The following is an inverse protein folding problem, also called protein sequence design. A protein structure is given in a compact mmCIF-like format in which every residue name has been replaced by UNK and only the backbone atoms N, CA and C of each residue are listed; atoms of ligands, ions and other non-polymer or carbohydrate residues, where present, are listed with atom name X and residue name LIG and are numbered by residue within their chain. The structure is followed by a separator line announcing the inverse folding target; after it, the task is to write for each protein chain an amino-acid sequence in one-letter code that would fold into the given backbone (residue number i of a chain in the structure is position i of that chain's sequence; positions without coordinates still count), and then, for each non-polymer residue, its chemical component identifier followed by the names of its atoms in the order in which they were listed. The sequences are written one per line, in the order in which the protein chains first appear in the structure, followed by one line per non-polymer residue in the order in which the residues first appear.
data_IF_709509935762
#
_entry.id   IF_709509935762
#
_cell.length_a   1.000
_cell.length_b   1.000
_cell.length_c   1.000
_cell.angle_alpha   90.00
_cell.angle_beta   90.00
_cell.angle_gamma   90.00
#
_symmetry.space_group_name_H-M   'P 1'
#
loop_
_entity.id
_entity.type
_entity.pdbx_description
1 polymer ?
#
# COMPACT_ATOMS: atom_id res chain seq x y z
N UNK A 1 0.11 -23.22 6.74
CA UNK A 1 -1.90 -22.69 6.42
C UNK A 1 -2.21 -22.26 7.52
N UNK A 2 -2.64 -23.07 8.50
CA UNK A 2 -3.13 -22.71 9.13
C UNK A 2 -2.56 -21.49 10.12
N UNK A 3 -2.04 -21.80 10.71
CA UNK A 3 -1.03 -20.52 11.31
C UNK A 3 -1.13 -19.38 10.83
N UNK A 4 -0.62 -19.24 9.52
CA UNK A 4 -0.87 -18.00 8.34
C UNK A 4 -1.92 -17.67 8.79
N UNK A 5 -3.49 -18.18 8.49
CA UNK A 5 -4.65 -17.95 8.40
C UNK A 5 -5.11 -17.28 10.19
N UNK A 6 -4.74 -18.14 10.58
CA UNK A 6 -4.93 -17.48 12.11
C UNK A 6 -4.21 -16.65 12.33
N UNK A 7 -3.29 -16.13 12.50
CA UNK A 7 -2.67 -14.98 12.68
C UNK A 7 -3.05 -13.68 11.86
N UNK A 8 -3.28 -14.00 10.91
CA UNK A 8 -3.91 -12.99 9.87
C UNK A 8 -5.22 -12.41 10.45
N UNK A 9 -5.86 -13.64 10.98
CA UNK A 9 -7.29 -12.93 11.99
C UNK A 9 -6.93 -12.65 13.06
N UNK A 10 -5.76 -12.18 13.47
CA UNK A 10 -5.94 -12.04 15.37
C UNK A 10 -6.04 -12.56 16.07
N UNK A 11 -5.79 -14.06 15.78
CA UNK A 11 -5.76 -15.40 16.63
C UNK A 11 -3.65 -15.36 16.85
N UNK A 12 -3.63 -16.00 18.45
CA UNK A 12 -2.49 -16.07 19.17
C UNK A 12 -1.98 -17.35 18.88
N UNK A 13 -0.83 -17.54 17.81
CA UNK A 13 -0.40 -18.43 17.61
C UNK A 13 0.93 -18.74 17.31
N UNK A 14 1.45 -19.51 17.83
CA UNK A 14 2.92 -19.44 18.25
C UNK A 14 4.22 -20.40 16.91
N UNK A 15 5.10 -19.95 16.44
CA UNK A 15 5.65 -20.27 15.63
C UNK A 15 6.43 -21.52 15.64
N UNK A 16 6.42 -22.17 16.99
CA UNK A 16 6.92 -23.15 17.57
C UNK A 16 6.43 -24.28 17.07
N UNK A 17 5.02 -24.07 16.44
CA UNK A 17 4.54 -25.70 15.92
C UNK A 17 5.37 -25.75 14.66
N UNK A 18 6.28 -24.88 14.13
CA UNK A 18 7.30 -25.37 12.75
C UNK A 18 8.43 -26.34 13.49
N UNK A 19 8.70 -26.24 14.42
CA UNK A 19 9.98 -27.05 15.48
C UNK A 19 10.03 -28.22 15.07
N UNK A 20 8.46 -28.97 14.75
CA UNK A 20 8.54 -30.59 14.79
C UNK A 20 9.16 -30.88 13.17
N UNK A 21 8.72 -30.33 12.17
CA UNK A 21 9.18 -30.53 11.26
C UNK A 21 10.22 -29.77 10.57
N UNK A 22 11.35 -29.19 11.25
CA UNK A 22 12.78 -28.82 11.03
C UNK A 22 13.29 -30.09 11.91
N UNK A 23 14.28 -30.12 10.42
CA UNK A 23 15.76 -30.88 11.41
C UNK A 23 16.96 -30.84 10.38
N UNK A 24 17.85 -30.97 11.09
CA UNK A 24 19.09 -30.30 10.37
C UNK A 24 19.34 -29.23 9.91
N UNK A 25 18.61 -28.11 10.23
CA UNK A 25 18.35 -26.65 9.37
C UNK A 25 17.47 -27.24 7.78
N UNK A 26 16.64 -28.18 7.69
CA UNK A 26 15.95 -28.76 6.58
C UNK A 26 13.98 -28.44 7.09
N UNK A 27 13.36 -28.33 6.31
CA UNK A 27 11.73 -28.49 7.08
C UNK A 27 11.47 -29.48 6.18
N UNK A 28 10.57 -30.42 6.40
CA UNK A 28 9.54 -31.21 5.72
C UNK A 28 8.53 -31.34 6.26
N UNK A 29 7.70 -32.31 5.28
CA UNK A 29 5.93 -32.14 5.15
C UNK A 29 5.56 -32.69 6.42
N UNK A 30 6.35 -34.27 6.55
CA UNK A 30 6.20 -34.57 7.95
C UNK A 30 6.98 -35.43 8.93
N UNK A 31 6.91 -35.27 9.69
CA UNK A 31 7.77 -36.06 10.94
C UNK A 31 8.41 -37.27 10.41
N UNK A 32 9.65 -37.31 10.42
CA UNK A 32 10.75 -38.65 10.65
C UNK A 32 10.45 -38.64 9.18
N UNK A 33 10.25 -38.08 7.49
CA UNK A 33 10.33 -38.35 6.36
C UNK A 33 10.80 -36.90 5.62
N UNK A 34 11.70 -37.42 4.76
CA UNK A 34 12.13 -36.47 4.09
C UNK A 34 11.39 -36.24 2.67
N UNK A 35 9.97 -36.33 2.80
CA UNK A 35 9.19 -35.53 1.53
C UNK A 35 9.29 -33.95 2.06
N UNK A 36 9.71 -33.38 0.57
CA UNK A 36 9.67 -32.14 0.17
C UNK A 36 8.47 -31.54 -0.44
N UNK A 37 7.53 -31.79 -0.37
CA UNK A 37 6.38 -31.21 -1.77
C UNK A 37 6.71 -29.93 -1.51
N UNK A 38 5.94 -29.30 -3.21
CA UNK A 38 6.20 -27.90 -3.84
C UNK A 38 5.09 -27.24 -2.60
N UNK A 39 3.89 -27.63 -2.80
CA UNK A 39 2.75 -27.23 -2.07
C UNK A 39 2.64 -27.19 -0.53
N UNK A 40 3.73 -27.93 0.30
CA UNK A 40 4.17 -27.57 1.30
C UNK A 40 5.14 -26.55 1.69
N UNK A 41 5.73 -26.66 0.89
CA UNK A 41 7.14 -25.65 1.19
C UNK A 41 6.65 -24.41 0.42
N UNK A 42 6.01 -24.17 -0.58
CA UNK A 42 4.77 -22.61 -0.70
C UNK A 42 4.17 -22.14 0.13
N UNK A 43 3.40 -23.32 0.99
CA UNK A 43 2.32 -23.01 2.31
C UNK A 43 3.39 -22.55 3.48
N UNK A 44 4.37 -23.00 3.72
CA UNK A 44 5.57 -22.99 4.16
C UNK A 44 6.08 -21.35 4.28
N UNK A 45 6.24 -21.04 2.89
CA UNK A 45 7.26 -19.58 2.25
C UNK A 45 5.99 -18.78 2.81
N UNK A 46 5.03 -19.08 2.44
CA UNK A 46 3.59 -17.81 3.09
C UNK A 46 3.55 -17.46 4.34
N UNK A 47 3.91 -18.45 5.26
CA UNK A 47 3.30 -18.52 6.35
C UNK A 47 4.90 -17.87 7.25
N UNK A 48 5.68 -17.73 6.37
CA UNK A 48 7.03 -17.54 7.73
C UNK A 48 6.72 -16.07 7.09
N UNK A 49 6.32 -15.33 5.98
CA UNK A 49 6.14 -13.92 4.94
C UNK A 49 5.17 -13.08 6.29
N UNK A 50 4.71 -13.67 7.24
CA UNK A 50 3.76 -13.44 8.37
C UNK A 50 4.51 -13.03 9.86
N UNK A 51 5.81 -13.56 9.86
CA UNK A 51 6.55 -13.36 11.08
C UNK A 51 6.84 -12.04 11.64
N UNK A 52 6.60 -12.16 13.34
CA UNK A 52 7.06 -10.96 14.10
C UNK A 52 8.06 -10.77 14.68
N UNK A 53 8.82 -9.51 15.28
CA UNK A 53 10.36 -9.64 15.82
C UNK A 53 10.79 -11.05 16.61
N UNK A 54 12.15 -11.03 16.13
CA UNK A 54 12.36 -12.40 17.11
C UNK A 54 11.68 -13.86 16.70
N UNK A 55 10.96 -14.17 15.59
CA UNK A 55 11.04 -15.36 15.27
C UNK A 55 11.73 -15.98 14.31
N UNK A 56 13.15 -16.34 14.96
CA UNK A 56 14.15 -16.94 13.91
C UNK A 56 13.49 -18.06 13.32
N UNK A 57 12.70 -18.53 14.17
CA UNK A 57 12.24 -20.30 13.56
C UNK A 57 11.72 -19.93 12.09
N UNK A 58 10.71 -18.50 12.19
CA UNK A 58 10.23 -18.25 10.54
C UNK A 58 11.24 -17.66 9.86
N UNK A 59 12.02 -17.24 10.15
CA UNK A 59 13.03 -16.71 9.56
C UNK A 59 13.75 -17.87 8.77
N UNK A 60 14.14 -18.26 9.61
CA UNK A 60 14.53 -20.14 8.81
C UNK A 60 14.09 -20.52 7.96
N UNK A 61 12.87 -20.54 8.28
CA UNK A 61 11.62 -21.58 7.40
C UNK A 61 11.60 -20.77 6.45
N UNK A 62 11.57 -19.30 6.22
CA UNK A 62 11.28 -18.68 5.25
C UNK A 62 12.72 -18.78 4.27
N UNK A 63 13.79 -18.49 4.63
CA UNK A 63 14.82 -18.55 4.06
C UNK A 63 14.90 -20.15 3.10
N UNK A 64 14.57 -21.06 3.66
CA UNK A 64 15.09 -22.47 3.25
C UNK A 64 13.89 -22.30 2.45
N UNK A 65 13.34 -22.52 2.38
CA UNK A 65 11.21 -22.70 1.48
C UNK A 65 11.60 -21.92 0.55
N UNK A 66 12.10 -20.14 0.13
CA UNK A 66 12.35 -19.53 -0.38
C UNK A 66 13.61 -20.33 -1.68
N UNK A 67 14.04 -20.35 -1.21
CA UNK A 67 15.08 -20.90 -1.76
C UNK A 67 15.42 -22.25 -2.63
N UNK A 68 14.57 -23.17 -1.68
CA UNK A 68 14.18 -24.49 -2.28
C UNK A 68 12.52 -24.14 -3.67
N UNK A 69 12.17 -23.29 -3.48
CA UNK A 69 11.08 -23.29 -4.65
C UNK A 69 11.80 -22.38 -5.43
N UNK A 70 12.98 -21.38 -5.97
CA UNK A 70 13.66 -20.56 -6.88
C UNK A 70 14.42 -21.44 -7.32
N UNK A 71 14.92 -22.91 -6.57
CA UNK A 71 15.73 -24.05 -6.98
C UNK A 71 14.71 -24.76 -8.04
N UNK A 72 13.54 -25.27 -7.40
CA UNK A 72 12.64 -25.60 -8.63
C UNK A 72 11.66 -24.88 -9.84
N UNK A 73 11.87 -23.60 -9.05
CA UNK A 73 11.51 -22.59 -10.52
C UNK A 73 12.78 -22.85 -11.21
N UNK A 74 14.01 -22.48 -11.21
CA UNK A 74 14.93 -22.61 -12.01
C UNK A 74 15.26 -23.85 -13.00
N UNK A 75 14.78 -25.14 -12.05
CA UNK A 75 15.11 -26.43 -12.75
C UNK A 75 13.86 -26.31 -13.88
N UNK A 76 12.79 -25.65 -13.74
CA UNK A 76 11.29 -25.99 -14.28
C UNK A 76 10.28 -27.15 -13.90
N UNK A 77 10.78 -27.63 -12.42
CA UNK A 77 10.18 -28.86 -11.27
C UNK A 77 8.83 -28.15 -10.17
N UNK A 78 8.72 -26.76 -11.17
CA UNK A 78 7.61 -27.02 -9.73
C UNK A 78 5.88 -27.85 -10.05
N UNK A 79 6.07 -28.80 -9.22
CA UNK A 79 5.34 -29.62 -9.81
C UNK A 79 5.03 -30.59 -8.54
N UNK A 80 3.59 -30.36 -7.77
CA UNK A 80 3.25 -31.21 -6.75
C UNK A 80 3.17 -32.91 -6.76
N UNK A 81 3.27 -33.72 -5.82
CA UNK A 81 2.99 -35.05 -5.42
C UNK A 81 1.45 -35.07 -5.21
N UNK A 82 0.60 -34.15 -4.46
CA UNK A 82 -0.22 -34.36 -4.37
C UNK A 82 -1.70 -33.18 -4.59
N UNK A 83 -1.53 -32.69 -5.87
CA UNK A 83 -2.28 -31.71 -6.85
C UNK A 83 -1.95 -31.97 -7.77
N UNK A 84 -2.76 -32.10 -8.97
CA UNK A 84 -2.86 -31.28 -9.85
C UNK A 84 -3.42 -30.12 -10.26
N UNK A 85 -2.41 -28.74 -10.38
CA UNK A 85 -3.39 -27.62 -10.36
C UNK A 85 -3.11 -27.06 -11.70
N UNK A 86 -4.36 -26.16 -12.27
CA UNK A 86 -4.13 -25.76 -13.28
C UNK A 86 -2.86 -24.63 -13.57
N UNK A 87 -2.07 -23.71 -12.12
CA UNK A 87 -1.28 -23.26 -12.62
C UNK A 87 -0.45 -22.83 -11.03
N UNK A 88 -0.11 -23.87 -10.90
CA UNK A 88 0.84 -24.29 -9.80
C UNK A 88 2.11 -23.64 -9.86
N UNK A 89 2.97 -23.35 -11.16
CA UNK A 89 4.08 -22.61 -11.19
C UNK A 89 3.92 -21.00 -11.21
N UNK A 90 2.86 -20.90 -11.96
CA UNK A 90 2.14 -18.97 -11.96
C UNK A 90 1.81 -18.85 -10.63
N UNK A 91 1.34 -19.93 -9.54
CA UNK A 91 1.25 -19.60 -8.20
C UNK A 91 2.28 -19.15 -7.71
N UNK A 92 3.31 -20.46 -7.37
CA UNK A 92 4.22 -20.09 -6.86
C UNK A 92 5.77 -18.42 -7.33
N UNK A 93 5.50 -18.63 -8.31
CA UNK A 93 6.51 -17.65 -9.25
C UNK A 93 5.57 -16.50 -8.69
N UNK A 94 4.73 -15.62 -8.88
CA UNK A 94 4.12 -14.55 -8.18
C UNK A 94 4.30 -14.49 -6.80
N UNK A 95 3.98 -15.33 -5.81
CA UNK A 95 4.79 -15.28 -4.59
C UNK A 95 5.86 -14.89 -4.02
N UNK A 96 7.04 -15.79 -4.84
CA UNK A 96 8.37 -15.39 -4.29
C UNK A 96 8.71 -13.89 -5.50
N UNK A 97 7.85 -13.65 -6.72
CA UNK A 97 8.11 -12.43 -7.00
C UNK A 97 7.83 -10.70 -6.19
N UNK A 98 6.61 -11.27 -5.77
CA UNK A 98 5.82 -10.54 -4.66
C UNK A 98 5.66 -10.57 -3.04
N UNK A 99 6.94 -10.54 -2.74
CA UNK A 99 6.67 -11.36 -1.02
C UNK A 99 5.05 -10.38 -0.08
N UNK A 100 4.40 -11.11 1.16
CA UNK A 100 3.22 -10.28 1.60
C UNK A 100 3.38 -8.67 1.85
N UNK A 101 4.18 -8.03 1.71
CA UNK A 101 4.85 -7.21 2.43
C UNK A 101 4.39 -5.83 0.80
N UNK A 102 4.56 -6.57 -0.41
CA UNK A 102 4.42 -6.29 -1.89
C UNK A 102 3.24 -6.43 -2.51
N UNK A 103 2.59 -7.32 -1.89
CA UNK A 103 1.43 -8.47 -2.86
C UNK A 103 0.12 -7.67 -2.08
N UNK A 104 -0.48 -6.21 -3.21
CA UNK A 104 -1.28 -5.95 -3.21
C UNK A 104 -2.40 -6.59 -3.49
N UNK A 105 -3.74 -6.34 -2.60
CA UNK A 105 -4.60 -7.01 -2.86
C UNK A 105 -5.23 -7.36 -4.09
N UNK A 106 -5.85 -6.70 -5.18
CA UNK A 106 -6.45 -6.65 -6.38
C UNK A 106 -5.16 -7.24 -7.50
N UNK A 107 -3.92 -6.96 -7.10
CA UNK A 107 -3.19 -7.65 -7.69
C UNK A 107 -2.87 -9.08 -7.51
N UNK A 108 -2.82 -9.60 -6.39
CA UNK A 108 -2.82 -11.24 -6.10
C UNK A 108 -4.00 -11.73 -6.31
N UNK A 109 -5.61 -11.22 -6.30
CA UNK A 109 -6.61 -11.81 -6.83
C UNK A 109 -6.62 -11.86 -8.27
N UNK A 110 -6.30 -10.62 -8.86
CA UNK A 110 -6.07 -10.59 -10.81
C UNK A 110 -5.41 -11.82 -10.89
N UNK A 111 -3.98 -12.22 -10.79
CA UNK A 111 -3.32 -13.07 -11.12
C UNK A 111 -3.82 -14.32 -9.94
N UNK A 112 -4.62 -14.76 -9.20
CA UNK A 112 -5.10 -15.83 -8.63
C UNK A 112 -5.99 -16.59 -9.19
N UNK A 113 -6.74 -14.82 -10.04
CA UNK A 113 -8.45 -15.75 -10.80
C UNK A 113 -7.61 -16.40 -12.30
N UNK A 114 -6.67 -15.88 -12.85
CA UNK A 114 -5.89 -16.59 -13.91
C UNK A 114 -5.55 -18.04 -13.53
N UNK A 115 -4.75 -18.47 -12.33
CA UNK A 115 -4.40 -19.57 -11.87
C UNK A 115 -5.49 -20.65 -11.63
N UNK A 116 -6.63 -20.30 -10.62
CA UNK A 116 -7.26 -21.35 -9.85
C UNK A 116 -8.23 -21.62 -10.88
N UNK A 117 -7.80 -23.33 -10.84
CA UNK A 117 -8.79 -24.43 -11.69
C UNK A 117 -10.04 -24.67 -11.66
N UNK A 118 -10.26 -24.31 -10.73
CA UNK A 118 -12.40 -24.52 -10.58
C UNK A 118 -12.11 -25.89 -10.38
N UNK A 119 -13.43 -26.51 -10.52
CA UNK A 119 -13.27 -28.32 -10.45
C UNK A 119 -12.63 -28.76 -11.19
N UNK A 120 -11.72 -28.31 -11.99
CA UNK A 120 -10.91 -29.03 -13.02
C UNK A 120 -9.54 -29.30 -11.60
N UNK A 121 -9.04 -28.76 -10.89
CA UNK A 121 -8.05 -29.14 -10.07
C UNK A 121 -8.43 -30.70 -9.01
N UNK A 122 -7.28 -31.61 -9.25
CA UNK A 122 -7.32 -33.04 -8.58
C UNK A 122 -6.61 -33.02 -7.54
N UNK A 123 -7.05 -33.70 -6.44
CA UNK A 123 -6.17 -34.03 -5.50
C UNK A 123 -5.43 -35.71 -5.18
N UNK A 124 -4.19 -35.88 -5.11
CA UNK A 124 -4.05 -37.31 -5.31
C UNK A 124 -3.82 -37.79 -3.77
N UNK A 125 -4.39 -38.58 -3.33
CA UNK A 125 -3.70 -39.29 -1.67
C UNK A 125 -4.13 -41.06 -2.05
N UNK A 126 -4.42 -41.93 -1.88
CA UNK A 126 -4.56 -43.07 -2.08
C UNK A 126 -5.09 -43.25 -3.44
N UNK A 127 -6.01 -42.60 -3.88
CA UNK A 127 -6.59 -42.53 -5.12
C UNK A 127 -7.27 -41.25 -5.54
N UNK A 128 -7.10 -40.74 -6.49
CA UNK A 128 -7.71 -39.49 -7.16
C UNK A 128 -8.92 -38.94 -6.38
N UNK A 129 -9.18 -38.13 -5.99
CA UNK A 129 -10.50 -37.20 -5.65
C UNK A 129 -10.25 -35.70 -5.70
N UNK A 130 -11.17 -35.45 -5.41
CA UNK A 130 -11.54 -33.80 -5.82
C UNK A 130 -12.48 -33.39 -4.36
N UNK A 131 -11.83 -32.07 -4.56
CA UNK A 131 -12.68 -31.47 -2.97
C UNK A 131 -13.60 -30.33 -3.35
N UNK A 132 -15.08 -30.57 -3.40
CA UNK A 132 -16.27 -29.37 -4.07
C UNK A 132 -16.29 -28.21 -2.92
N UNK A 133 -15.67 -28.33 -1.66
CA UNK A 133 -16.28 -27.11 -1.10
C UNK A 133 -14.45 -26.45 -1.38
N UNK A 134 -13.51 -26.76 -1.39
CA UNK A 134 -12.13 -26.07 -2.09
C UNK A 134 -12.01 -25.35 -3.65
N UNK A 135 -12.73 -26.50 -4.17
CA UNK A 135 -12.19 -26.48 -5.95
C UNK A 135 -13.81 -26.64 -6.74
N UNK A 136 -14.28 -25.52 -6.71
CA UNK A 136 -15.65 -25.34 -7.61
C UNK A 136 -15.56 -24.39 -8.39
N UNK A 137 -16.36 -24.38 -9.80
CA UNK A 137 -16.81 -22.85 -10.27
C UNK A 137 -17.31 -21.93 -10.01
N UNK A 138 -18.29 -22.22 -8.68
CA UNK A 138 -19.46 -20.48 -8.54
C UNK A 138 -18.33 -20.10 -7.58
N UNK A 139 -17.12 -20.32 -7.26
CA UNK A 139 -15.90 -19.38 -6.61
C UNK A 139 -15.36 -18.60 -7.60
N UNK A 140 -14.87 -19.26 -8.68
CA UNK A 140 -14.81 -19.19 -9.69
C UNK A 140 -15.20 -17.66 -10.15
N UNK A 141 -16.53 -18.17 -10.67
CA UNK A 141 -17.78 -17.00 -11.42
C UNK A 141 -17.76 -16.01 -10.66
N UNK A 142 -18.36 -16.55 -9.13
CA UNK A 142 -18.27 -15.04 -8.04
C UNK A 142 -17.20 -14.18 -8.43
N UNK A 143 -16.31 -14.74 -7.84
CA UNK A 143 -14.95 -13.90 -8.09
C UNK A 143 -14.89 -13.29 -9.38
N UNK A 144 -14.96 -13.59 -10.27
CA UNK A 144 -14.74 -12.76 -11.28
C UNK A 144 -15.70 -11.90 -11.25
N UNK A 145 -16.74 -12.09 -11.37
CA UNK A 145 -18.20 -11.13 -11.13
C UNK A 145 -17.71 -9.94 -10.66
N UNK A 146 -17.73 -10.54 -9.17
CA UNK A 146 -16.92 -9.19 -8.64
C UNK A 146 -16.08 -8.47 -8.77
N UNK A 147 -14.85 -9.13 -8.98
CA UNK A 147 -13.33 -8.47 -10.01
C UNK A 147 -14.10 -7.25 -11.15
N UNK A 148 -15.14 -7.94 -12.01
CA UNK A 148 -15.00 -7.18 -12.98
C UNK A 148 -16.09 -5.98 -12.80
N UNK A 149 -16.65 -6.30 -11.87
CA UNK A 149 -18.08 -5.10 -11.12
C UNK A 149 -17.18 -3.84 -10.59
N UNK A 150 -16.48 -4.12 -9.48
CA UNK A 150 -15.44 -3.38 -9.14
C UNK A 150 -14.43 -2.57 -10.33
N UNK A 151 -13.40 -3.57 -11.24
CA UNK A 151 -13.14 -2.94 -12.58
C UNK A 151 -13.78 -1.83 -12.79
N UNK A 152 -14.74 -1.99 -13.69
CA UNK A 152 -16.04 -1.07 -14.05
C UNK A 152 -16.11 0.33 -13.22
N UNK A 153 -16.69 0.54 -12.08
CA UNK A 153 -16.12 1.08 -10.97
C UNK A 153 -14.84 1.82 -11.08
N UNK A 154 -14.48 1.26 -11.19
CA UNK A 154 -12.66 1.72 -10.83
C UNK A 154 -12.13 2.80 -12.63
N UNK A 155 -12.73 2.15 -13.47
CA UNK A 155 -12.77 2.73 -14.94
C UNK A 155 -13.19 3.95 -14.81
N UNK A 156 -14.22 4.07 -14.22
CA UNK A 156 -15.41 5.70 -14.30
C UNK A 156 -14.75 6.25 -13.36
N UNK A 157 -14.16 5.96 -12.26
CA UNK A 157 -13.43 7.18 -11.40
C UNK A 157 -11.95 7.32 -12.12
N UNK A 158 -11.33 6.36 -13.00
CA UNK A 158 -10.32 6.95 -13.78
C UNK A 158 -10.51 7.86 -14.36
N UNK A 159 -11.45 7.70 -15.46
CA UNK A 159 -12.29 8.49 -15.83
C UNK A 159 -12.56 10.56 -15.98
N UNK A 160 -13.12 10.06 -14.50
CA UNK A 160 -13.57 11.71 -13.70
C UNK A 160 -11.87 11.98 -13.01
N UNK A 161 -10.76 10.82 -12.34
CA UNK A 161 -9.78 11.51 -12.49
C UNK A 161 -8.70 12.19 -13.12
N UNK A 162 -8.91 11.50 -14.37
CA UNK A 162 -8.36 12.70 -15.56
C UNK A 162 -8.70 13.46 -15.94
N UNK A 163 -10.43 14.12 -16.10
CA UNK A 163 -10.82 15.34 -16.29
C UNK A 163 -11.06 16.26 -15.11
N UNK A 164 -10.72 15.74 -13.71
CA UNK A 164 -10.54 16.48 -12.67
C UNK A 164 -8.64 16.97 -12.86
N UNK A 165 -8.19 16.27 -13.13
CA UNK A 165 -6.51 16.80 -13.44
C UNK A 165 -6.05 17.59 -14.32
N UNK A 166 -7.08 17.52 -15.77
CA UNK A 166 -6.69 18.98 -16.64
C UNK A 166 -7.06 19.61 -16.44
N UNK A 167 -8.93 19.55 -16.06
CA UNK A 167 -9.53 21.03 -15.79
C UNK A 167 -8.91 22.25 -14.69
N UNK A 168 -8.26 21.21 -13.95
CA UNK A 168 -7.38 21.91 -12.81
C UNK A 168 -5.79 22.43 -13.96
N UNK A 169 -5.52 21.93 -14.67
CA UNK A 169 -4.01 22.33 -15.39
C UNK A 169 -2.93 22.11 -15.00
N UNK A 170 -3.11 21.20 -13.76
CA UNK A 170 -2.20 20.37 -13.46
C UNK A 170 -0.65 19.86 -13.79
N UNK A 171 -1.20 19.28 -14.97
CA UNK A 171 -0.38 19.17 -16.14
C UNK A 171 1.10 20.28 -16.28
N UNK A 172 0.40 20.91 -15.73
CA UNK A 172 1.72 22.33 -15.80
C UNK A 172 2.97 22.06 -15.05
N UNK A 173 2.91 21.64 -14.03
CA UNK A 173 3.78 21.39 -12.62
C UNK A 173 4.14 19.89 -13.19
N UNK A 174 4.58 19.39 -14.57
CA UNK A 174 5.33 18.09 -15.06
C UNK A 174 4.59 17.03 -14.74
N UNK A 175 3.60 16.72 -14.13
CA UNK A 175 2.71 15.43 -13.61
C UNK A 175 2.47 15.03 -14.95
N UNK A 176 2.43 13.99 -15.29
CA UNK A 176 1.83 13.07 -16.66
C UNK A 176 0.37 12.33 -16.09
N UNK A 177 -0.36 12.30 -17.08
CA UNK A 177 -1.54 11.57 -16.78
C UNK A 177 -1.33 10.09 -16.33
N UNK A 178 0.00 9.57 -17.21
CA UNK A 178 0.83 7.61 -16.21
C UNK A 178 0.95 8.27 -15.12
N UNK A 179 1.43 9.16 -14.31
CA UNK A 179 1.71 9.46 -12.96
C UNK A 179 0.43 9.23 -12.15
N UNK A 180 -0.67 9.82 -12.75
CA UNK A 180 -1.86 9.60 -12.43
C UNK A 180 -2.63 8.57 -12.12
N UNK A 181 -2.77 7.95 -13.51
CA UNK A 181 -3.00 6.73 -12.99
C UNK A 181 -2.46 5.68 -12.34
N UNK A 182 -1.12 5.77 -12.30
CA UNK A 182 0.12 4.57 -11.33
C UNK A 182 -0.56 5.25 -9.55
N UNK A 183 -0.83 6.43 -9.25
CA UNK A 183 -1.12 6.72 -7.97
C UNK A 183 -2.70 6.19 -7.93
N UNK A 184 -3.35 6.30 -8.89
CA UNK A 184 -4.73 5.61 -8.53
C UNK A 184 -4.90 4.26 -8.65
N UNK A 185 -4.33 3.45 -9.20
CA UNK A 185 -3.65 1.96 -9.17
C UNK A 185 -3.31 1.64 -7.78
N UNK A 186 -2.43 2.48 -7.18
CA UNK A 186 -2.18 2.06 -5.58
C UNK A 186 -3.50 2.42 -4.73
N UNK A 187 -3.93 3.11 -4.85
CA UNK A 187 -5.02 2.75 -4.22
C UNK A 187 -6.41 2.29 -4.27
N UNK A 188 -6.48 2.15 -5.62
CA UNK A 188 -7.91 0.88 -6.31
C UNK A 188 -7.21 -0.42 -5.27
N UNK A 189 -5.82 -0.63 -6.07
CA UNK A 189 -5.63 -1.71 -5.39
C UNK A 189 -5.44 -2.53 -4.29
N UNK A 190 -5.49 -1.63 -2.91
CA UNK A 190 -5.44 -1.40 -1.54
C UNK A 190 -7.12 -1.12 -1.17
N UNK A 191 -7.12 -0.11 -1.66
CA UNK A 191 -8.70 -0.11 -1.11
C UNK A 191 -9.81 -0.04 -2.49
N UNK A 192 -10.36 -1.12 -2.31
CA UNK A 192 -10.99 -1.71 -3.67
C UNK A 192 -12.76 -1.59 -4.07
N UNK A 193 -12.95 -1.57 -2.46
CA UNK A 193 -14.62 -1.82 -2.51
C UNK A 193 -15.43 -0.63 -3.09
N UNK A 194 -16.39 -1.15 -3.79
CA UNK A 194 -17.63 0.20 -4.48
C UNK A 194 -17.82 1.40 -3.18
N UNK A 195 -17.71 0.99 -2.22
CA UNK A 195 -18.46 1.59 -0.99
C UNK A 195 -17.38 2.50 -0.51
N UNK A 196 -16.03 2.60 -1.02
CA UNK A 196 -15.00 3.30 -0.66
C UNK A 196 -14.09 4.53 -1.53
N UNK A 197 -14.93 4.39 -2.76
CA UNK A 197 -14.60 5.42 -3.77
C UNK A 197 -14.36 6.92 -3.46
N UNK A 198 -15.05 7.65 -2.32
CA UNK A 198 -14.41 8.43 -1.80
C UNK A 198 -12.97 8.47 -1.10
N UNK A 199 -12.61 7.20 -0.06
CA UNK A 199 -11.64 6.90 0.29
C UNK A 199 -10.58 6.89 -1.01
N UNK A 200 -10.53 6.10 -2.16
CA UNK A 200 -9.80 6.09 -3.07
C UNK A 200 -9.14 7.63 -3.74
N UNK A 201 -10.39 7.59 -4.27
CA UNK A 201 -10.10 9.25 -4.87
C UNK A 201 -9.35 10.40 -4.05
N UNK A 202 -10.01 10.49 -3.15
CA UNK A 202 -8.99 11.46 -1.76
C UNK A 202 -7.61 10.92 -1.90
N UNK A 203 -7.49 9.71 -1.86
CA UNK A 203 -5.79 9.20 -1.81
C UNK A 203 -5.19 9.74 -3.28
N UNK A 204 -5.87 9.50 -4.22
CA UNK A 204 -5.34 9.57 -5.70
C UNK A 204 -5.17 11.02 -5.55
N UNK A 205 -5.83 12.32 -5.50
CA UNK A 205 -5.59 13.57 -5.61
C UNK A 205 -5.00 14.06 -4.85
N UNK A 206 -4.75 14.12 -3.17
CA UNK A 206 -4.05 13.94 -2.61
C UNK A 206 -2.53 13.92 -2.84
N UNK A 207 -2.55 12.46 -3.15
CA UNK A 207 -0.78 12.42 -3.32
C UNK A 207 -0.39 12.77 -4.52
N UNK A 208 -1.29 12.88 -5.86
CA UNK A 208 -0.55 14.43 -6.61
C UNK A 208 -0.89 15.52 -6.51
N UNK A 209 -1.47 16.23 -5.57
CA UNK A 209 -1.44 17.92 -4.99
C UNK A 209 -0.38 17.79 -3.96
N UNK A 210 0.00 16.81 -3.29
CA UNK A 210 1.26 16.67 -2.21
C UNK A 210 2.34 16.81 -2.71
N UNK A 211 2.53 15.77 -3.80
CA UNK A 211 3.60 15.97 -4.48
C UNK A 211 3.83 16.74 -5.38
N UNK A 212 3.07 18.17 -5.87
CA UNK A 212 3.05 19.19 -6.76
C UNK A 212 3.50 20.02 -5.97
N UNK A 213 2.89 20.34 -4.73
CA UNK A 213 3.38 21.37 -3.93
C UNK A 213 4.66 21.22 -3.58
N UNK A 214 5.14 20.05 -3.05
CA UNK A 214 6.51 19.54 -2.55
C UNK A 214 7.43 20.04 -3.68
N UNK A 215 7.16 19.88 -4.74
CA UNK A 215 8.11 20.34 -5.81
C UNK A 215 8.13 21.90 -6.10
N UNK A 216 7.14 22.39 -5.99
CA UNK A 216 6.75 23.95 -6.01
C UNK A 216 7.78 24.56 -4.67
N UNK A 217 7.26 24.23 -3.19
CA UNK A 217 8.07 24.71 -2.74
C UNK A 217 9.43 24.89 -2.64
N UNK A 218 10.26 23.71 -2.94
CA UNK A 218 11.84 23.10 -3.37
C UNK A 218 12.19 23.95 -4.15
N UNK A 219 11.56 24.37 -5.08
CA UNK A 219 11.77 25.00 -6.04
C UNK A 219 11.81 26.97 -6.39
N UNK A 220 11.13 27.28 -5.35
CA UNK A 220 10.67 29.06 -5.68
C UNK A 220 11.04 29.59 -4.23
N UNK A 221 11.86 30.44 -3.96
CA UNK A 221 11.20 31.95 -3.13
C UNK A 221 10.06 31.69 -2.55
N UNK A 222 9.06 32.11 -3.39
CA UNK A 222 8.06 31.66 -3.23
C UNK A 222 6.84 31.04 -1.97
N UNK A 223 7.36 30.40 -1.97
CA UNK A 223 6.76 28.80 -0.95
C UNK A 223 6.33 29.75 -0.05
N UNK A 224 6.44 30.47 0.68
CA UNK A 224 5.81 31.40 1.93
C UNK A 224 4.35 31.91 1.33
N UNK A 225 4.62 32.88 0.52
CA UNK A 225 3.35 33.52 0.25
C UNK A 225 2.23 32.60 -0.14
N UNK A 226 3.02 31.82 -1.04
CA UNK A 226 1.55 30.51 -1.43
C UNK A 226 1.42 29.69 -0.39
N UNK A 227 1.70 28.87 1.25
CA UNK A 227 1.24 29.02 1.95
C UNK A 227 0.87 30.17 2.81
N UNK A 228 0.99 30.92 3.20
CA UNK A 228 -0.06 31.69 3.78
C UNK A 228 -1.45 32.08 2.79
N UNK A 229 -1.09 31.92 1.62
CA UNK A 229 -3.11 32.13 1.16
C UNK A 229 -3.61 30.62 1.08
N UNK A 230 -2.53 29.50 1.20
CA UNK A 230 -3.59 28.38 0.91
C UNK A 230 -4.04 28.27 3.03
N UNK A 231 -3.22 29.03 4.32
CA UNK A 231 -3.50 28.98 5.62
C UNK A 231 -4.96 30.11 5.57
N UNK A 232 -5.13 31.20 5.03
CA UNK A 232 -5.81 32.02 4.90
C UNK A 232 -7.25 31.91 4.57
N UNK A 233 -7.62 31.15 3.22
CA UNK A 233 -8.71 30.51 2.81
C UNK A 233 -9.68 29.88 3.69
N UNK A 234 -8.86 29.50 4.81
CA UNK A 234 -9.99 28.71 5.86
C UNK A 234 -10.12 29.25 7.10
N UNK A 235 -9.69 30.88 7.44
CA UNK A 235 -10.05 30.88 8.71
C UNK A 235 -10.86 32.88 8.95
N UNK A 236 -11.19 32.91 8.15
CA UNK A 236 -11.10 34.22 7.79
C UNK A 236 -12.38 34.55 6.83
N UNK A 237 -13.34 34.00 6.44
CA UNK A 237 -14.81 34.66 5.60
C UNK A 237 -15.50 35.52 6.30
N UNK A 238 -15.37 35.79 7.67
CA UNK A 238 -15.32 36.38 8.19
C UNK A 238 -14.67 38.03 8.77
N UNK A 239 -14.49 39.33 7.58
CA UNK A 239 -14.22 40.37 7.78
C UNK A 239 -12.51 40.75 7.27
N UNK A 240 -12.15 41.20 6.72
CA UNK A 240 -11.73 42.17 6.23
C UNK A 240 -10.52 41.87 4.82
N UNK A 241 -11.00 43.77 4.55
CA UNK A 241 -10.34 43.81 3.29
C UNK A 241 -9.46 44.02 3.07
N UNK A 242 -8.15 42.44 3.37
CA UNK A 242 -7.25 42.48 2.70
C UNK A 242 -6.81 42.08 1.48
N UNK A 243 -5.90 43.15 0.59
CA UNK A 243 -5.35 42.84 -0.67
C UNK A 243 -5.25 41.65 -1.12
N UNK A 244 -5.60 41.01 -1.97
CA UNK A 244 -5.24 40.13 -2.69
C UNK A 244 -3.73 40.46 -3.14
N UNK A 245 -2.54 40.07 -2.52
CA UNK A 245 -1.47 39.80 -3.41
C UNK A 245 -1.95 38.99 -4.27
N UNK A 246 -1.72 39.51 -5.73
CA UNK A 246 -1.98 38.16 -6.65
C UNK A 246 -0.79 37.52 -6.95
N UNK A 247 -0.77 36.29 -7.04
CA UNK A 247 -0.08 35.39 -7.11
C UNK A 247 0.16 35.57 -9.08
N UNK A 248 1.48 34.87 -9.06
CA UNK A 248 1.75 34.15 -10.62
C UNK A 248 0.54 33.36 -10.94
N UNK A 249 0.70 32.91 -12.10
CA UNK A 249 -0.52 32.29 -12.66
C UNK A 249 -0.27 30.68 -12.45
N UNK A 250 0.64 30.04 -11.65
CA UNK A 250 1.18 29.04 -11.37
C UNK A 250 0.62 28.58 -9.92
N UNK A 251 0.65 29.37 -9.32
CA UNK A 251 -0.27 29.95 -7.60
C UNK A 251 -1.72 29.51 -7.53
N UNK A 252 -2.05 30.77 -8.54
CA UNK A 252 -3.61 31.03 -8.85
C UNK A 252 -4.00 29.23 -8.92
N UNK A 253 -3.53 28.72 -10.06
CA UNK A 253 -3.85 27.25 -10.36
C UNK A 253 -3.80 26.40 -9.13
N UNK A 254 -2.38 26.14 -8.55
CA UNK A 254 -2.81 25.47 -7.71
C UNK A 254 -3.73 25.94 -6.00
N UNK A 255 -3.85 27.09 -6.08
CA UNK A 255 -4.59 27.23 -4.50
C UNK A 255 -5.86 26.81 -5.25
N UNK A 256 -6.89 27.48 -6.48
CA UNK A 256 -7.66 26.81 -7.11
C UNK A 256 -7.78 25.34 -6.89
N UNK A 257 -6.82 24.64 -6.78
CA UNK A 257 -7.36 23.06 -7.29
C UNK A 257 -7.09 22.41 -5.75
N UNK A 258 -6.62 22.92 -4.64
CA UNK A 258 -6.88 22.64 -3.64
C UNK A 258 -8.19 23.14 -2.51
N UNK A 259 -8.46 24.30 -3.04
CA UNK A 259 -9.51 24.48 -2.59
C UNK A 259 -10.66 23.80 -3.31
N UNK A 260 -10.81 23.66 -4.52
CA UNK A 260 -11.85 22.50 -4.97
C UNK A 260 -11.75 20.90 -4.94
N UNK A 261 -10.07 20.67 -4.26
CA UNK A 261 -10.12 19.59 -3.40
C UNK A 261 -11.15 19.29 -2.37
N UNK A 262 -10.78 20.00 -1.39
CA UNK A 262 -11.27 20.17 -0.06
C UNK A 262 -12.84 20.26 0.05
N UNK A 263 -13.17 21.23 -0.98
CA UNK A 263 -14.73 21.31 -1.03
C UNK A 263 -15.56 20.20 -2.01
N UNK A 264 -14.87 19.58 -2.70
CA UNK A 264 -15.22 17.84 -2.82
C UNK A 264 -15.22 17.01 -2.05
N UNK A 265 -14.16 16.55 -1.33
CA UNK A 265 -13.99 15.90 -0.38
C UNK A 265 -14.64 16.39 1.04
N UNK A 266 -15.15 17.02 0.47
CA UNK A 266 -15.67 18.11 2.68
C UNK A 266 -17.55 17.18 1.88
N UNK A 267 -18.03 17.47 0.70
CA UNK A 267 -18.90 17.29 0.33
C UNK A 267 -19.30 15.34 0.35
N UNK A 268 -18.00 14.83 -0.23
CA UNK A 268 -18.25 13.61 -0.70
C UNK A 268 -18.00 12.46 0.37
N UNK A 269 -17.49 12.89 1.57
CA UNK A 269 -16.78 12.20 2.78
C UNK A 269 -18.47 11.25 3.28
N UNK A 270 -18.30 10.33 3.57
CA UNK A 270 -19.29 9.16 4.30
C UNK A 270 -19.63 10.61 5.96
N UNK A 271 -21.06 10.56 6.22
CA UNK A 271 -21.76 11.45 6.58
C UNK A 271 -21.50 11.24 8.17
N UNK A 272 -20.27 12.20 9.21
CA UNK A 272 -19.70 11.81 10.33
C UNK A 272 -21.37 12.94 10.69
N UNK A 273 -21.87 13.20 11.84
CA UNK A 273 -22.91 13.53 12.23
C UNK A 273 -22.95 14.58 12.56
N UNK A 274 -21.98 15.34 11.86
CA UNK A 274 -21.19 17.01 12.06
C UNK A 274 -21.63 17.25 10.36
N UNK A 275 -21.89 18.27 9.74
CA UNK A 275 -21.95 18.28 8.62
C UNK A 275 -20.47 18.88 7.77
N UNK A 276 -20.76 18.62 6.45
CA UNK A 276 -19.67 19.26 5.49
C UNK A 276 -18.52 20.33 5.65
N UNK A 277 -19.14 21.27 6.54
CA UNK A 277 -17.82 22.06 7.18
C UNK A 277 -17.36 21.90 7.84
N UNK A 278 -17.69 21.07 8.98
CA UNK A 278 -16.43 20.65 9.91
C UNK A 278 -15.90 19.64 9.02
N UNK A 279 -16.05 18.75 8.37
CA UNK A 279 -14.94 17.70 7.79
C UNK A 279 -14.00 18.89 7.06
N UNK A 280 -14.31 20.14 6.06
CA UNK A 280 -13.37 20.85 5.46
C UNK A 280 -12.75 21.83 6.50
N UNK A 281 -13.28 21.91 7.41
CA UNK A 281 -11.82 22.33 8.53
C UNK A 281 -10.86 21.12 8.67
N UNK A 282 -11.31 19.92 8.94
CA UNK A 282 -10.40 18.70 9.40
C UNK A 282 -9.60 18.66 8.06
N UNK A 283 -9.82 18.82 7.12
CA UNK A 283 -9.04 18.55 5.84
C UNK A 283 -8.01 19.59 5.77
N UNK A 284 -8.58 20.87 5.82
CA UNK A 284 -7.68 21.97 5.97
C UNK A 284 -6.18 21.88 7.76
N UNK A 285 -7.30 21.53 8.60
CA UNK A 285 -6.10 21.02 9.37
C UNK A 285 -5.04 20.09 9.26
N UNK A 286 -5.27 18.96 8.50
CA UNK A 286 -4.04 18.15 8.54
C UNK A 286 -3.47 18.71 7.10
N UNK A 287 -3.74 19.25 6.13
CA UNK A 287 -3.13 20.30 5.12
C UNK A 287 -1.77 20.98 5.87
N UNK A 288 -2.46 22.37 6.56
CA UNK A 288 -2.05 22.92 7.08
C UNK A 288 -0.61 22.56 7.87
N UNK A 289 -0.44 21.13 8.63
CA UNK A 289 -0.02 20.52 9.76
C UNK A 289 1.01 20.24 8.98
N UNK A 290 0.92 19.24 7.08
CA UNK A 290 1.46 18.50 6.88
C UNK A 290 2.80 19.56 5.85
N UNK A 291 1.61 20.81 5.82
CA UNK A 291 2.75 21.83 5.34
C UNK A 291 3.64 22.20 6.24
N UNK A 292 3.53 22.51 7.57
CA UNK A 292 4.40 23.29 8.18
C UNK A 292 5.61 22.18 8.38
N UNK A 293 5.29 21.12 8.35
CA UNK A 293 5.86 19.95 8.69
C UNK A 293 7.18 19.97 6.96
N UNK A 294 6.98 20.13 5.97
CA UNK A 294 7.58 20.07 4.82
C UNK A 294 8.71 21.53 5.01
N UNK A 295 8.09 22.63 5.51
CA UNK A 295 8.84 24.08 5.64
C UNK A 295 9.79 23.93 6.44
N UNK A 296 9.60 22.87 7.82
CA UNK A 296 10.77 22.52 8.43
C UNK A 296 11.70 21.87 8.29
N UNK A 297 11.68 20.84 7.39
CA UNK A 297 12.45 20.26 6.73
C UNK A 297 13.86 21.20 6.28
N UNK A 298 13.35 22.00 5.79
CA UNK A 298 14.67 23.14 4.46
C UNK A 298 15.75 23.64 5.77
N UNK A 299 15.42 23.56 7.19
CA UNK A 299 16.45 24.00 7.67
C UNK A 299 17.39 22.91 8.58
N UNK A 300 16.95 22.00 8.63
CA UNK A 300 17.76 20.69 9.27
C UNK A 300 18.58 20.04 7.95
N UNK A 301 18.69 20.00 6.68
CA UNK A 301 19.10 19.76 5.72
C UNK A 301 20.80 20.29 5.19
N UNK A 302 21.42 21.01 5.97
CA UNK A 302 22.85 21.44 5.34
C UNK A 302 24.03 20.73 4.76
N UNK A 303 23.55 20.82 3.56
CA UNK A 303 24.30 19.46 2.88
C UNK A 303 24.11 18.57 1.18
N UNK A 304 24.06 18.96 0.38
CA UNK A 304 24.49 18.25 -1.15
C UNK A 304 22.98 18.15 -1.91
N UNK A 305 22.91 18.58 -2.98
CA UNK A 305 21.84 17.90 -4.00
C UNK A 305 20.38 18.12 -3.70
N UNK A 306 20.36 18.68 -4.94
CA UNK A 306 18.46 18.72 -5.53
C UNK A 306 18.34 17.63 -5.51
N UNK A 307 17.07 17.02 -4.46
CA UNK A 307 16.37 16.35 -3.95
C UNK A 307 15.61 16.00 -5.30
N UNK A 308 15.38 15.34 -6.60
CA UNK A 308 14.74 15.34 -7.24
C UNK A 308 13.63 14.97 -6.61
N UNK A 309 12.21 14.76 -5.95
CA UNK A 309 11.06 14.45 -5.40
C UNK A 309 10.90 13.68 -6.72
N UNK A 310 10.55 12.48 -6.13
CA UNK A 310 10.53 11.42 -6.63
C UNK A 310 9.31 10.39 -7.46
N UNK A 311 8.62 9.82 -7.81
CA UNK A 311 7.96 9.60 -8.72
C UNK A 311 6.74 9.35 -7.54
N UNK A 312 5.38 9.77 -7.77
CA UNK A 312 4.40 10.72 -6.67
C UNK A 312 3.82 9.11 -6.02
N UNK A 313 4.57 7.70 -6.60
CA UNK A 313 4.44 6.43 -5.89
C UNK A 313 4.86 6.46 -3.85
N UNK A 314 5.86 7.05 -3.97
CA UNK A 314 7.03 6.48 -2.88
C UNK A 314 6.88 7.82 -2.07
N UNK A 315 5.82 7.89 -1.06
CA UNK A 315 5.45 9.01 -0.09
C UNK A 315 6.77 8.73 0.97
N UNK A 316 7.00 10.61 1.17
CA UNK A 316 7.40 10.63 2.58
C UNK A 316 6.94 10.04 3.63
N UNK A 317 7.41 10.36 4.88
CA UNK A 317 6.50 10.21 6.15
C UNK A 317 5.45 11.58 6.60
N UNK A 318 5.78 12.36 6.10
CA UNK A 318 4.76 13.74 6.09
C UNK A 318 3.51 13.21 5.53
N UNK A 319 3.94 13.09 4.07
CA UNK A 319 2.99 12.94 3.22
C UNK A 319 2.17 11.86 2.98
N UNK A 320 2.59 10.44 3.56
CA UNK A 320 1.92 9.23 4.77
C UNK A 320 0.86 10.00 5.22
N UNK A 321 1.37 10.71 6.37
CA UNK A 321 0.56 10.89 7.60
C UNK A 321 -0.85 11.85 7.22
N UNK A 322 -0.18 12.87 5.82
CA UNK A 322 -1.92 13.63 5.20
C UNK A 322 -2.56 12.49 4.89
N UNK A 323 -2.04 11.50 3.95
CA UNK A 323 -3.17 10.82 3.38
C UNK A 323 -3.57 9.60 4.13
N UNK A 324 -3.38 9.16 5.36
CA UNK A 324 -3.93 8.21 6.31
C UNK A 324 -5.01 9.38 6.78
N UNK A 325 -4.63 10.72 7.09
CA UNK A 325 -5.68 11.58 7.98
C UNK A 325 -6.75 11.73 7.31
N UNK A 326 -6.74 12.30 5.75
CA UNK A 326 -7.42 12.58 4.84
C UNK A 326 -8.42 11.28 4.55
N UNK A 327 -7.87 10.06 3.97
CA UNK A 327 -8.72 8.87 4.02
C UNK A 327 -9.51 8.55 5.06
N UNK A 328 -9.09 8.45 7.02
CA UNK A 328 -10.01 8.48 7.51
C UNK A 328 -10.94 9.40 7.54
N UNK A 329 -10.50 10.97 6.90
CA UNK A 329 -11.67 11.70 7.38
C UNK A 329 -12.54 11.40 6.68
N UNK A 330 -12.02 11.22 5.12
CA UNK A 330 -13.19 10.82 3.97
C UNK A 330 -13.93 9.24 4.44
N UNK A 331 -13.46 8.40 5.11
CA UNK A 331 -14.09 7.37 5.47
C UNK A 331 -15.15 7.30 6.74
N UNK A 332 -15.19 8.91 7.24
CA UNK A 332 -16.08 8.92 8.68
C UNK A 332 -15.35 8.46 9.74
N UNK A 333 -14.29 8.16 9.92
CA UNK A 333 -13.51 7.73 10.55
C UNK A 333 -12.79 8.84 11.61
N UNK A 334 -12.99 10.18 11.65
CA UNK A 334 -12.09 10.78 12.59
C UNK A 334 -12.04 11.13 13.88
N UNK A 335 -12.99 10.15 14.44
CA UNK A 335 -12.99 10.23 16.07
C UNK A 335 -12.01 8.83 16.52
N UNK A 336 -11.81 7.85 15.54
CA UNK A 336 -10.25 7.03 15.33
C UNK A 336 -9.15 7.35 15.55
N UNK A 337 -9.16 8.28 13.99
CA UNK A 337 -8.01 8.97 13.39
C UNK A 337 -7.50 9.84 14.27
N UNK A 338 -7.98 10.95 15.37
CA UNK A 338 -7.57 10.97 16.40
C UNK A 338 -7.42 10.45 17.79
N UNK A 339 -8.22 9.25 18.06
CA UNK A 339 -7.45 8.78 18.86
C UNK A 339 -6.46 8.04 18.43
N UNK A 340 -5.79 7.30 17.86
CA UNK A 340 -4.62 7.35 17.43
C UNK A 340 -3.41 8.12 17.11
N UNK A 341 -3.78 9.26 16.75
CA UNK A 341 -2.47 10.44 17.19
C UNK A 341 -2.58 10.90 18.57
N UNK A 342 -3.52 10.77 19.34
CA UNK A 342 -3.15 11.72 20.61
C UNK A 342 -2.80 10.02 21.98
N UNK A 343 -2.76 9.13 21.25
CA UNK A 343 -2.12 8.03 22.29
C UNK A 343 -1.10 7.72 21.99
N UNK A 344 -0.15 6.82 23.10
CA UNK A 344 1.32 6.80 22.93
C UNK A 344 1.98 5.69 21.73
N UNK A 345 0.73 4.42 22.21
CA UNK A 345 0.69 3.25 21.09
C UNK A 345 0.49 3.73 19.70
N UNK A 346 -0.28 4.34 19.27
CA UNK A 346 -1.23 5.57 18.07
C UNK A 346 0.29 6.28 17.63
N UNK A 347 0.69 6.95 18.69
CA UNK A 347 1.47 7.70 18.26
C UNK A 347 3.12 7.63 17.79
N UNK A 348 3.69 6.15 18.35
CA UNK A 348 4.32 5.02 18.04
C UNK A 348 4.02 4.25 16.76
N UNK A 349 3.33 3.79 16.51
CA UNK A 349 2.86 3.42 15.47
C UNK A 349 2.82 4.28 14.39
N UNK A 350 2.23 4.91 13.92
CA UNK A 350 2.52 6.36 13.14
C UNK A 350 3.89 6.23 12.84
N UNK A 351 4.81 6.65 13.68
CA UNK A 351 6.23 6.64 13.60
C UNK A 351 7.12 5.99 13.05
N UNK A 352 6.17 4.24 13.74
CA UNK A 352 7.36 3.05 12.57
C UNK A 352 6.33 3.42 11.15
N UNK A 353 5.06 3.10 11.03
CA UNK A 353 5.24 3.51 9.18
C UNK A 353 5.76 4.65 9.00
N UNK A 354 5.91 5.58 9.64
CA UNK A 354 6.34 6.67 8.78
C UNK A 354 8.04 6.54 8.31
N UNK A 355 8.74 5.74 9.28
CA UNK A 355 9.80 5.30 9.42
C UNK A 355 10.31 4.20 7.64
N UNK A 356 9.43 3.21 8.24
CA UNK A 356 9.51 2.52 6.28
C UNK A 356 9.36 3.27 5.44
N UNK A 357 8.66 4.48 5.57
CA UNK A 357 7.98 4.71 4.16
C UNK A 357 9.21 5.98 3.71
N UNK A 358 10.02 6.72 4.70
CA UNK A 358 11.22 7.33 4.31
C UNK A 358 12.56 6.49 4.01
N UNK A 359 11.89 5.39 4.72
CA UNK A 359 13.52 4.36 4.07
C UNK A 359 13.20 3.74 3.06
N UNK A 360 12.29 3.98 2.40
CA UNK A 360 11.58 3.43 1.09
C UNK A 360 11.92 4.47 0.08
N UNK A 361 11.54 5.57 0.22
CA UNK A 361 11.51 6.82 -0.42
C UNK A 361 13.02 6.83 -0.59
N UNK A 362 14.18 6.99 0.24
CA UNK A 362 15.54 7.29 0.33
C UNK A 362 15.89 5.83 -0.30
N UNK A 363 15.77 4.80 0.21
CA UNK A 363 15.97 3.81 -0.66
C UNK A 363 15.89 3.93 -2.32
N UNK A 364 14.59 4.19 -2.70
CA UNK A 364 14.25 4.73 -4.32
C UNK A 364 15.17 5.68 -4.88
N UNK A 365 15.38 6.99 -3.81
CA UNK A 365 16.10 7.59 -4.44
C UNK A 365 17.38 7.85 -4.94
N UNK A 366 17.97 6.83 -3.79
CA UNK A 366 20.01 6.10 -3.76
C UNK A 366 19.82 5.10 -5.27
N UNK A 367 18.63 4.63 -5.93
CA UNK A 367 18.96 3.73 -6.51
C UNK A 367 19.34 4.26 -8.48
N UNK A 368 19.04 5.25 -8.38
CA UNK A 368 20.08 6.47 -9.61
C UNK A 368 21.30 5.41 -9.54
N UNK A 369 22.18 5.46 -8.63
CA UNK A 369 23.53 5.26 -8.45
C UNK A 369 23.74 3.74 -7.61
N UNK A 370 23.32 2.50 -8.19
CA UNK A 370 23.23 1.65 -7.30
C UNK A 370 24.12 0.96 -6.89
N UNK A 371 25.70 1.04 -7.54
CA UNK A 371 27.00 0.69 -7.55
C UNK A 371 27.42 1.10 -6.40
N UNK A 372 27.44 2.73 -6.30
CA UNK A 372 27.81 3.31 -5.17
C UNK A 372 27.21 3.26 -3.79
N UNK A 373 25.72 3.22 -3.67
CA UNK A 373 24.61 3.02 -2.82
C UNK A 373 24.38 1.78 -2.39
N UNK A 374 25.02 0.21 -2.49
CA UNK A 374 24.48 -0.95 -2.22
C UNK A 374 24.65 -0.97 -0.91
N UNK A 375 25.98 -0.53 -0.13
CA UNK A 375 25.92 -0.88 1.33
C UNK A 375 24.85 0.31 2.04
N UNK A 376 24.29 1.27 1.41
CA UNK A 376 23.61 2.31 2.36
C UNK A 376 22.01 1.28 1.99
N UNK A 377 21.90 0.93 1.07
CA UNK A 377 20.78 0.41 0.33
C UNK A 377 20.39 -0.97 1.57
N UNK A 378 21.53 -1.77 1.41
CA UNK A 378 21.38 -2.85 2.29
C UNK A 378 20.90 -2.84 3.60
N UNK A 379 21.70 -1.25 4.19
CA UNK A 379 21.44 -1.20 5.71
C UNK A 379 19.88 -0.83 5.79
N UNK A 380 19.42 -0.10 4.30
CA UNK A 380 17.95 0.09 4.74
C UNK A 380 16.71 -0.69 4.36
N UNK A 381 17.18 -1.73 3.93
CA UNK A 381 16.45 -3.06 3.85
C UNK A 381 16.24 -3.54 4.99
N UNK A 382 17.77 -3.55 5.54
CA UNK A 382 17.57 -4.23 7.19
C UNK A 382 16.64 -3.87 7.86
N UNK A 383 16.63 -2.15 8.08
CA UNK A 383 15.31 -1.30 8.69
C UNK A 383 14.48 -1.32 8.20
N UNK A 384 13.83 -1.53 7.09
CA UNK A 384 12.76 -1.30 6.70
C UNK A 384 11.93 -3.10 6.58
N UNK A 385 12.95 -4.43 6.47
CA UNK A 385 12.13 -4.98 7.10
C UNK A 385 11.95 -5.65 8.21
N UNK A 386 12.65 -5.14 9.36
CA UNK A 386 12.53 -4.93 10.62
C UNK A 386 11.47 -4.68 11.12
N UNK A 387 11.11 -2.64 10.54
CA UNK A 387 10.28 -2.02 10.63
C UNK A 387 8.58 -2.86 10.06
N UNK A 388 9.25 -3.05 9.34
CA UNK A 388 7.37 -4.17 8.61
C UNK A 388 7.16 -5.20 9.20
N UNK A 389 8.02 -5.84 10.17
CA UNK A 389 7.41 -7.15 10.96
C UNK A 389 7.10 -6.42 12.27
N UNK A 390 7.34 -5.35 12.94
CA UNK A 390 6.90 -4.79 14.06
C UNK A 390 5.34 -4.22 13.34
N UNK A 391 5.37 -3.36 12.34
CA UNK A 391 4.17 -3.14 11.87
C UNK A 391 3.33 -3.72 11.76
N UNK A 392 3.43 -5.04 11.21
CA UNK A 392 2.95 -5.90 11.36
C UNK A 392 2.02 -7.14 12.30
N UNK A 393 3.28 -7.12 13.25
CA UNK A 393 2.89 -7.59 14.49
C UNK A 393 1.68 -6.63 15.79
N UNK A 394 1.82 -4.71 15.45
CA UNK A 394 0.92 -3.89 15.88
C UNK A 394 -0.39 -4.41 15.09
N UNK A 395 -0.63 -4.70 13.52
CA UNK A 395 -1.71 -4.61 13.09
C UNK A 395 -2.76 -6.00 13.45
N UNK A 396 -1.88 -6.68 13.48
CA UNK A 396 -2.09 -8.63 13.59
C UNK A 396 -2.70 -8.74 14.82
N UNK A 397 -1.79 -8.44 15.74
CA UNK A 397 -2.07 -8.79 17.10
C UNK A 397 -3.03 -7.85 17.84
N UNK A 398 -4.36 -8.56 17.96
CA UNK A 398 -5.30 -7.68 19.02
C UNK A 398 -4.78 -6.98 20.61
N UNK A 399 -4.20 -6.07 20.53
CA UNK A 399 -3.76 -5.33 21.92
C UNK A 399 -5.26 -4.64 22.45
N UNK A 400 -5.63 -4.83 23.77
CA UNK A 400 -6.83 -3.97 24.13
C UNK A 400 -6.54 -2.60 24.07
N UNK A 401 -5.34 -1.43 23.09
CA UNK A 401 -5.29 -0.61 23.08
C UNK A 401 -6.01 0.56 22.73
N UNK A 402 -7.58 0.42 22.52
CA UNK A 402 -8.51 1.08 22.17
C UNK A 402 -8.30 1.77 20.77
N UNK A 403 -6.85 1.62 19.78
CA UNK A 403 -7.13 1.71 18.09
C UNK A 403 -8.09 1.14 17.74
N UNK A 404 -8.73 1.74 16.73
CA UNK A 404 -9.59 1.19 15.56
C UNK A 404 -8.96 0.40 14.76
N UNK A 405 -9.03 -1.26 14.74
CA UNK A 405 -8.26 -2.18 13.77
C UNK A 405 -8.20 -1.34 12.09
N UNK A 406 -10.02 -0.52 11.82
CA UNK A 406 -9.50 -0.27 10.66
C UNK A 406 -8.48 1.02 10.08
N UNK A 407 -8.49 1.83 10.90
CA UNK A 407 -7.32 2.73 10.78
C UNK A 407 -5.67 2.18 10.77
N UNK A 408 -5.45 1.24 11.57
CA UNK A 408 -4.02 0.48 11.24
C UNK A 408 -4.02 -0.26 9.70
N UNK A 409 -5.21 -0.68 9.67
CA UNK A 409 -5.35 -1.14 8.27
C UNK A 409 -4.93 0.26 7.30
N UNK A 410 -5.71 0.79 7.16
CA UNK A 410 -5.64 2.38 6.28
C UNK A 410 -3.81 2.19 6.23
N UNK A 411 -3.27 2.64 7.46
CA UNK A 411 -2.30 2.75 7.58
C UNK A 411 -1.06 1.73 6.88
N UNK A 412 -1.32 0.39 7.37
CA UNK A 412 -0.48 -0.58 6.79
C UNK A 412 -0.60 -0.73 5.49
N UNK A 413 -1.86 -0.61 4.57
CA UNK A 413 -2.33 -0.42 3.42
C UNK A 413 -1.41 0.21 2.16
N UNK A 414 -1.34 1.56 2.85
CA UNK A 414 -0.51 3.04 2.37
C UNK A 414 0.75 2.37 2.53
N UNK A 415 1.75 2.06 3.44
CA UNK A 415 2.42 1.65 3.65
C UNK A 415 3.20 0.01 2.60
N UNK A 416 2.19 -0.75 2.49
CA UNK A 416 2.14 -1.75 1.10
C UNK A 416 2.23 -1.19 -0.07
N UNK A 417 1.55 -0.04 -0.04
CA UNK A 417 1.62 0.64 -1.46
C UNK A 417 2.49 0.76 -1.94
N UNK A 418 3.01 1.44 -0.76
CA UNK A 418 4.49 2.35 -1.17
C UNK A 418 5.89 1.18 -1.24
N UNK A 419 5.61 0.13 -0.24
CA UNK A 419 6.36 -1.02 -0.64
C UNK A 419 6.87 -1.72 -2.02
N UNK A 420 5.54 -1.58 -2.45
CA UNK A 420 5.21 -2.02 -3.61
C UNK A 420 5.74 -1.10 -4.67
N UNK A 421 5.32 0.09 -4.65
CA UNK A 421 6.03 0.86 -5.90
C UNK A 421 7.31 0.78 -5.82
N UNK A 422 8.42 0.66 -4.77
CA UNK A 422 9.79 0.74 -4.47
C UNK A 422 10.26 -0.79 -4.87
N UNK A 423 10.10 -1.38 -4.92
CA UNK A 423 10.40 -2.83 -5.44
C UNK A 423 9.39 -3.09 -6.59
N UNK A 424 9.08 -2.93 -7.39
CA UNK A 424 8.11 -3.46 -8.23
C UNK A 424 8.82 -2.66 -9.74
N UNK A 425 9.17 -3.62 -10.84
CA UNK A 425 10.05 -2.91 -11.92
C UNK A 425 8.99 -2.34 -12.77
N UNK A 426 9.20 -1.41 -13.24
CA UNK A 426 8.18 -0.46 -13.61
C UNK A 426 7.49 -1.24 -15.00
N UNK A 427 8.26 -2.00 -15.77
CA UNK A 427 7.09 -2.60 -16.95
C UNK A 427 6.01 -3.34 -16.21
N UNK A 428 6.77 -4.07 -14.86
CA UNK A 428 5.89 -5.63 -14.53
C UNK A 428 4.54 -4.45 -13.64
N UNK A 429 5.17 -3.04 -13.29
CA UNK A 429 3.84 -2.14 -12.52
C UNK A 429 2.97 -1.95 -13.83
N UNK A 430 3.46 -1.43 -14.70
CA UNK A 430 2.45 -0.87 -15.75
C UNK A 430 1.87 -2.58 -16.51
N UNK A 431 2.28 -3.25 -16.42
CA UNK A 431 1.28 -4.56 -16.72
C UNK A 431 0.41 -5.18 -15.50
N UNK A 432 0.70 -4.32 -14.85
CA UNK A 432 -0.66 -4.67 -13.31
C UNK A 432 -1.11 -3.75 -13.56
N UNK A 433 -1.03 -2.43 -13.87
CA UNK A 433 -2.42 -1.23 -13.76
C UNK A 433 -3.18 -1.84 -14.59
N UNK A 434 -2.47 -2.26 -16.68
CA UNK A 434 -2.82 -2.84 -17.31
C UNK A 434 -3.92 -3.85 -16.81
N UNK A 435 -3.90 -5.21 -16.41
CA UNK A 435 -4.74 -6.38 -16.14
C UNK A 435 -5.50 -5.72 -14.55
N UNK A 436 -5.11 -5.40 -13.90
CA UNK A 436 -6.13 -4.94 -12.83
C UNK A 436 -7.45 -3.83 -13.28
N UNK A 437 -6.80 -2.88 -13.80
CA UNK A 437 -7.38 -1.12 -13.99
C UNK A 437 -7.98 -2.04 -15.79
N UNK A 438 -7.78 -2.44 -16.42
CA UNK A 438 -8.21 -2.42 -18.03
C UNK A 438 -9.22 -3.53 -18.73
N UNK A 439 -8.19 -4.54 -17.96
CA UNK A 439 -8.15 -6.13 -18.51
C UNK A 439 -9.13 -6.75 -17.95
N UNK A 440 -10.56 -7.12 -18.47
CA UNK A 440 -11.57 -7.83 -18.07
C UNK A 440 -11.21 -9.35 -17.95
N UNK A 441 -11.70 -9.74 -16.50
CA UNK A 441 -11.73 -11.28 -16.44
C UNK A 441 -12.64 -11.99 -17.11
N UNK A 442 -12.54 -12.85 -17.99
CA UNK A 442 -13.26 -13.70 -18.77
C UNK A 442 -13.89 -15.26 -18.24
#
# INVERSE_FOLDING_TARGET
MAFRLLRLHGYDVSPTVFEKFEKDGEFFCFVGQSTQAVTGMYNLNRASQVRFPGEDLLQHAGRFSYEFLREREARGTIRDKWIIAKDLPGEVKYTLDFPWYASLPRVEARVYLDQYGGDNDVWIGKTLYRMPLVNNNTYLELAKRDFNRCQVQHQLEWHGLQKWFTENGLETFGVTLRDVLRVYFLAAACIFEPSRATERLAWAKVSVLANIITKYLHSDLSGNEMMERFMQGGIYEGNSNISWHKGGAKEDILVGAFEQLIDLLAQEALPVGEGPVYINNLLRCAWIEWMMQQKNREDDTFGSGVVQAGPCMVHDKQTCLLLVKIIEICGGRTGEASSMINTMDGAWFIQLASSICDNLHHKMLLSEDTKRNEAAMSHMDERIEAGMQELTQNVLQAHGDGTSSDTKQTLLSVVRSCYYAANCPPHVFDGHVSKVIFEHVF
#
